data_IF_750102850808
#
_entry.id   IF_750102850808
#
_cell.length_a   1.000
_cell.length_b   1.000
_cell.length_c   1.000
_cell.angle_alpha   90.00
_cell.angle_beta   90.00
_cell.angle_gamma   90.00
#
_symmetry.space_group_name_H-M   'P 1'
#
loop_
_entity.id
_entity.type
_entity.pdbx_description
1 polymer ?
#
# COMPACT_ATOMS: atom_id res chain seq x y z
N UNK A 1 9.44 -9.92 15.39
CA UNK A 1 8.38 -9.01 15.24
C UNK A 1 7.64 -7.83 15.29
N UNK A 2 6.79 -7.27 15.28
CA UNK A 2 6.02 -6.06 14.28
C UNK A 2 5.88 -4.81 15.52
N UNK A 3 6.57 -3.88 14.13
CA UNK A 3 6.16 -2.56 14.92
C UNK A 3 5.86 -1.56 13.61
N UNK A 4 5.95 -0.60 14.02
CA UNK A 4 5.55 0.49 12.96
C UNK A 4 7.02 0.69 12.24
N UNK A 5 6.93 1.46 10.91
CA UNK A 5 7.68 1.44 10.02
C UNK A 5 7.76 3.07 10.05
N UNK A 6 6.60 3.42 9.58
CA UNK A 6 6.45 4.62 9.31
C UNK A 6 5.12 5.49 9.30
N UNK A 7 5.09 6.72 9.74
CA UNK A 7 3.65 7.26 10.04
C UNK A 7 3.59 8.30 9.15
N UNK A 8 2.61 8.84 8.22
CA UNK A 8 2.32 9.48 7.69
C UNK A 8 0.84 10.54 8.09
N UNK A 9 0.63 11.93 8.09
CA UNK A 9 0.02 12.55 7.66
C UNK A 9 -0.32 13.15 6.34
N UNK A 10 -1.56 13.34 5.89
CA UNK A 10 -2.04 14.12 4.44
C UNK A 10 -2.83 15.08 4.41
N UNK A 11 -2.29 16.67 5.25
CA UNK A 11 -3.22 17.28 6.06
C UNK A 11 -4.02 18.25 5.15
N UNK A 12 -3.97 18.50 3.61
CA UNK A 12 -4.90 18.76 2.62
C UNK A 12 -4.76 17.02 1.51
N UNK A 13 -6.15 17.20 1.35
CA UNK A 13 -6.59 15.62 0.79
C UNK A 13 -5.76 15.75 -0.37
N UNK A 14 -5.64 15.58 -0.73
CA UNK A 14 -4.96 14.72 -2.54
C UNK A 14 -3.76 15.09 -2.63
N UNK A 15 -3.01 15.96 -1.70
CA UNK A 15 -1.84 16.51 -1.52
C UNK A 15 -0.35 15.16 -1.07
N UNK A 16 0.77 16.06 -1.18
CA UNK A 16 1.86 14.76 -0.54
C UNK A 16 1.43 14.72 0.58
N UNK A 17 2.23 13.02 0.91
CA UNK A 17 2.18 12.62 2.59
C UNK A 17 3.47 13.44 3.27
N UNK A 18 3.44 13.81 4.96
CA UNK A 18 4.02 14.31 5.74
C UNK A 18 4.47 13.18 6.27
N UNK A 19 5.77 12.91 6.36
CA UNK A 19 6.40 11.74 7.30
C UNK A 19 6.56 12.22 8.42
N UNK A 20 5.91 11.41 9.62
CA UNK A 20 5.88 11.77 10.75
C UNK A 20 7.03 10.91 12.01
N UNK A 21 7.56 11.39 12.98
CA UNK A 21 8.73 10.74 13.94
C UNK A 21 7.23 9.82 14.81
N UNK A 22 6.24 10.59 15.75
CA UNK A 22 5.24 10.52 16.18
C UNK A 22 3.78 11.14 15.77
N UNK A 23 2.46 10.21 15.88
CA UNK A 23 1.38 10.97 15.88
C UNK A 23 0.51 11.26 16.76
N UNK A 24 -0.43 12.06 17.21
CA UNK A 24 -1.35 12.05 17.99
C UNK A 24 -2.72 11.66 17.38
N UNK A 25 -2.96 10.60 18.46
CA UNK A 25 -4.55 10.01 18.10
C UNK A 25 -5.79 10.80 18.50
N UNK A 26 -6.71 11.35 17.64
CA UNK A 26 -8.00 12.43 18.01
C UNK A 26 -9.08 11.97 17.05
N UNK A 27 -9.72 12.12 17.57
CA UNK A 27 -11.53 12.21 17.09
C UNK A 27 -10.73 11.96 15.73
N UNK A 28 -11.46 11.76 14.32
CA UNK A 28 -11.42 11.61 13.19
C UNK A 28 -10.41 10.98 12.18
N UNK A 29 -8.78 11.18 13.20
CA UNK A 29 -8.09 10.72 12.88
C UNK A 29 -6.53 10.52 13.37
N UNK A 30 -5.65 10.81 12.53
CA UNK A 30 -4.32 11.75 12.97
C UNK A 30 -4.24 13.25 13.52
N UNK A 31 -4.27 13.91 14.26
CA UNK A 31 -3.93 15.20 14.16
C UNK A 31 -3.53 15.90 13.22
N UNK A 32 -4.80 16.51 12.39
CA UNK A 32 -3.89 17.19 11.39
C UNK A 32 -4.14 16.80 9.73
N UNK A 33 -4.70 14.95 9.74
CA UNK A 33 -4.92 14.29 8.50
C UNK A 33 -6.29 14.47 8.47
N UNK A 34 -6.17 14.94 6.81
CA UNK A 34 -7.08 15.18 6.07
C UNK A 34 -8.17 16.36 6.48
N UNK A 35 -7.70 17.19 7.18
CA UNK A 35 -8.65 17.83 7.70
C UNK A 35 -9.04 19.58 6.60
N UNK A 36 -7.73 19.60 6.00
CA UNK A 36 -8.64 20.42 4.36
C UNK A 36 -8.23 19.47 3.61
N UNK A 37 -9.08 20.09 1.81
CA UNK A 37 -9.66 19.85 0.97
C UNK A 37 -9.70 21.06 -0.10
N UNK A 38 -9.43 20.66 -1.18
CA UNK A 38 -9.79 21.71 -2.39
C UNK A 38 -10.89 21.36 -2.76
N UNK A 39 -11.89 22.27 -2.94
CA UNK A 39 -13.28 21.42 -3.61
C UNK A 39 -13.22 22.66 -5.00
N UNK A 40 -14.46 22.86 -5.50
CA UNK A 40 -15.20 23.53 -6.47
C UNK A 40 -16.05 24.38 -5.03
N UNK A 41 -16.59 25.92 -5.73
CA UNK A 41 -17.22 26.58 -5.23
C UNK A 41 -18.44 26.51 -4.56
N UNK A 42 -19.21 25.24 -5.97
CA UNK A 42 -20.32 24.77 -5.21
C UNK A 42 -19.97 23.81 -3.54
N UNK A 43 -19.18 23.08 -3.39
CA UNK A 43 -18.21 22.57 -2.30
C UNK A 43 -18.45 20.91 -2.31
N UNK A 44 -18.27 21.00 -4.22
CA UNK A 44 -17.73 19.23 -4.62
C UNK A 44 -16.18 19.55 -4.84
N UNK A 45 -15.86 17.94 -4.00
CA UNK A 45 -14.62 18.03 -3.64
C UNK A 45 -13.79 17.94 -5.12
N UNK A 46 -12.15 18.04 -5.08
CA UNK A 46 -11.64 18.08 -5.97
C UNK A 46 -10.36 17.18 -5.62
N UNK A 47 -10.00 16.38 -6.18
CA UNK A 47 -8.90 15.19 -5.64
C UNK A 47 -7.71 15.02 -7.05
N UNK A 48 -6.82 14.31 -6.79
CA UNK A 48 -5.55 14.17 -7.66
C UNK A 48 -5.70 13.45 -8.64
N UNK A 49 -7.06 12.43 -8.80
CA UNK A 49 -7.57 11.49 -9.78
C UNK A 49 -7.88 12.41 -11.38
N UNK A 50 -8.40 13.63 -10.56
CA UNK A 50 -8.69 14.45 -11.53
C UNK A 50 -7.42 15.22 -12.28
N UNK A 51 -6.76 15.78 -11.04
CA UNK A 51 -5.55 17.06 -10.90
C UNK A 51 -4.22 16.61 -10.33
N UNK A 52 -3.34 15.19 -10.81
CA UNK A 52 -2.25 15.09 -10.35
C UNK A 52 -1.74 15.78 -9.96
N UNK A 53 -1.41 17.42 -10.73
CA UNK A 53 -0.65 18.03 -9.81
C UNK A 53 -0.66 18.83 -8.40
N UNK A 54 -1.64 18.37 -7.57
CA UNK A 54 -2.02 18.44 -6.30
C UNK A 54 -1.21 17.44 -5.73
N UNK A 55 -0.02 16.51 -6.09
CA UNK A 55 0.85 15.36 -5.33
C UNK A 55 2.09 16.17 -5.00
N UNK A 56 2.47 17.36 -6.31
CA UNK A 56 3.73 18.70 -5.95
C UNK A 56 3.55 19.14 -4.97
N UNK A 57 2.30 19.37 -4.34
CA UNK A 57 2.84 20.36 -3.04
C UNK A 57 2.66 19.72 -2.20
N UNK A 58 3.58 20.55 -1.13
CA UNK A 58 3.89 19.84 -0.33
C UNK A 58 3.16 20.74 1.27
N UNK A 59 2.58 20.20 1.93
CA UNK A 59 2.14 20.82 3.15
C UNK A 59 3.10 20.67 4.76
N UNK A 60 2.90 21.74 5.51
CA UNK A 60 3.29 21.05 7.19
C UNK A 60 2.29 22.07 7.63
N UNK A 61 2.19 21.87 9.08
CA UNK A 61 1.35 22.59 9.87
C UNK A 61 2.45 22.68 10.98
N UNK A 62 2.32 24.14 11.43
CA UNK A 62 3.45 24.19 12.66
C UNK A 62 1.70 25.61 13.48
N UNK A 63 2.32 25.05 14.50
CA UNK A 63 0.78 25.98 15.88
C UNK A 63 0.33 26.85 15.06
N UNK A 64 -0.81 26.09 14.32
CA UNK A 64 -2.16 26.39 14.17
C UNK A 64 -1.79 26.96 12.53
N UNK A 65 -0.79 27.19 12.07
CA UNK A 65 -0.46 27.96 10.88
C UNK A 65 0.29 26.61 9.38
N UNK A 66 -0.68 27.18 8.64
CA UNK A 66 -0.51 25.77 7.39
C UNK A 66 0.40 26.57 6.04
N UNK A 67 1.36 25.62 6.34
CA UNK A 67 2.21 26.33 4.92
C UNK A 67 1.94 25.36 3.86
N UNK A 68 1.84 25.96 2.17
CA UNK A 68 1.60 25.08 0.82
C UNK A 68 2.69 25.44 0.17
N UNK A 69 3.30 24.35 -0.35
CA UNK A 69 4.78 24.91 -1.32
C UNK A 69 4.59 24.07 -2.44
N UNK A 70 4.64 24.69 -3.78
CA UNK A 70 4.57 24.10 -4.94
C UNK A 70 6.22 23.98 -5.17
N UNK A 71 7.06 25.14 -5.34
CA UNK A 71 8.42 25.43 -5.25
C UNK A 71 8.81 26.03 -3.89
N UNK A 72 10.18 26.21 -3.87
CA UNK A 72 11.40 26.94 -2.80
C UNK A 72 10.61 28.74 -2.99
N UNK A 73 10.16 28.66 -4.38
CA UNK A 73 10.04 30.20 -4.24
C UNK A 73 8.48 30.59 -4.40
N UNK A 74 7.60 29.55 -4.56
CA UNK A 74 6.11 29.45 -4.25
C UNK A 74 6.07 28.84 -3.66
N UNK A 75 5.62 29.52 -2.18
CA UNK A 75 4.46 29.14 -0.98
C UNK A 75 3.29 30.52 -0.71
N UNK A 76 2.69 29.79 -0.14
CA UNK A 76 1.60 30.14 0.21
C UNK A 76 1.24 30.06 2.24
N UNK A 77 1.03 30.92 2.93
CA UNK A 77 0.79 30.30 4.58
C UNK A 77 -0.54 31.30 5.03
N UNK A 78 -1.25 30.46 6.04
CA UNK A 78 -2.75 31.14 6.63
C UNK A 78 -2.47 30.78 7.91
N UNK A 79 -3.45 30.73 8.12
CA UNK A 79 -3.92 29.97 9.66
C UNK A 79 -5.34 29.70 9.78
N UNK A 80 -5.83 28.66 10.67
CA UNK A 80 -7.11 28.18 10.81
C UNK A 80 -7.66 29.39 10.90
N UNK A 81 -7.51 30.10 11.76
CA UNK A 81 -8.46 31.51 12.48
C UNK A 81 -8.93 32.15 11.10
N UNK A 82 -8.32 32.27 10.07
CA UNK A 82 -8.84 33.15 8.89
C UNK A 82 -9.56 32.22 8.01
N UNK A 83 -9.87 31.60 8.63
CA UNK A 83 -11.38 30.60 7.90
C UNK A 83 -12.75 31.47 8.07
N UNK A 84 -13.71 31.11 7.36
CA UNK A 84 -15.11 31.76 7.16
C UNK A 84 -15.28 31.01 8.47
N UNK A 85 -16.23 32.01 9.65
CA UNK A 85 -17.11 31.64 10.41
C UNK A 85 -18.38 31.02 10.26
N UNK A 86 -18.52 31.16 9.19
CA UNK A 86 -20.15 30.25 8.72
C UNK A 86 -19.84 28.94 8.17
N UNK A 87 -20.68 27.95 8.49
CA UNK A 87 -20.63 26.44 8.06
C UNK A 87 -21.42 26.78 6.62
N UNK A 88 -20.52 26.59 5.44
CA UNK A 88 -20.67 26.03 3.92
C UNK A 88 -21.07 24.62 3.67
N UNK A 89 -21.95 24.32 3.06
CA UNK A 89 -21.84 22.93 2.57
C UNK A 89 -21.27 22.15 1.49
N UNK A 90 -20.92 21.20 1.84
CA UNK A 90 -19.77 20.27 0.96
C UNK A 90 -20.26 19.11 0.99
N UNK A 91 -19.39 17.83 0.31
CA UNK A 91 -19.71 16.73 -0.01
C UNK A 91 -18.33 15.21 -0.29
N UNK A 92 -18.26 14.64 0.43
CA UNK A 92 -17.04 13.50 0.06
C UNK A 92 -18.02 12.21 -0.01
N UNK A 93 -18.27 11.32 -1.47
CA UNK A 93 -18.86 10.25 -1.53
C UNK A 93 -20.15 10.41 -1.49
N UNK A 94 -20.70 10.82 -1.35
CA UNK A 94 -22.31 11.36 -1.27
C UNK A 94 -22.88 11.21 -0.01
N UNK A 95 -21.75 11.42 1.34
CA UNK A 95 -21.56 12.21 2.59
C UNK A 95 -21.58 14.01 2.51
N UNK A 96 -22.69 14.63 2.86
CA UNK A 96 -23.03 15.99 2.80
C UNK A 96 -22.55 16.00 4.18
N UNK A 97 -22.27 17.04 4.43
CA UNK A 97 -21.82 17.53 5.69
C UNK A 97 -21.25 19.54 5.47
N UNK A 98 -20.59 20.09 6.78
CA UNK A 98 -20.33 21.41 6.43
C UNK A 98 -18.94 21.59 6.70
N UNK A 99 -18.48 22.50 6.40
CA UNK A 99 -17.24 23.36 6.06
C UNK A 99 -17.04 24.39 6.19
N UNK A 100 -15.39 25.54 6.67
CA UNK A 100 -15.00 26.91 6.29
C UNK A 100 -14.49 26.53 5.36
N UNK A 101 -14.44 27.88 4.71
CA UNK A 101 -14.17 28.51 3.31
C UNK A 101 -12.50 29.16 3.78
N UNK A 102 -11.58 28.84 2.97
CA UNK A 102 -10.28 29.84 3.14
C UNK A 102 -10.31 31.32 2.27
N UNK A 103 -9.87 32.59 3.23
CA UNK A 103 -9.68 33.17 2.45
C UNK A 103 -9.33 33.12 0.85
N UNK A 104 -10.17 34.50 0.14
CA UNK A 104 -9.80 35.10 -0.91
C UNK A 104 -8.36 34.36 -1.36
N UNK A 105 -7.35 35.34 -1.24
CA UNK A 105 -6.10 35.09 -1.55
C UNK A 105 -5.28 33.45 -1.80
N UNK A 106 -6.11 32.80 -0.65
CA UNK A 106 -5.54 31.24 -0.52
C UNK A 106 -6.34 30.58 -1.52
N UNK A 107 -7.37 30.88 -1.87
CA UNK A 107 -8.34 30.22 -2.97
C UNK A 107 -7.60 30.56 -4.27
N UNK A 108 -7.24 31.83 -4.47
CA UNK A 108 -6.74 32.62 -5.57
C UNK A 108 -4.95 31.82 -5.80
N UNK A 109 -4.97 31.55 -4.71
CA UNK A 109 -3.37 30.48 -5.18
C UNK A 109 -3.29 28.74 -5.68
N UNK A 110 -4.46 28.16 -4.92
CA UNK A 110 -4.77 26.89 -5.59
C UNK A 110 -5.53 27.29 -7.17
N UNK A 111 -6.13 28.37 -7.48
CA UNK A 111 -7.11 28.37 -8.35
C UNK A 111 -6.47 28.54 -9.63
N UNK A 112 -4.93 29.64 -9.40
CA UNK A 112 -3.65 29.19 -10.32
C UNK A 112 -3.38 28.13 -10.84
N UNK A 113 -2.74 27.63 -9.48
CA UNK A 113 -2.28 26.14 -9.92
C UNK A 113 -3.20 24.98 -10.61
N UNK A 114 -4.67 25.20 -10.24
CA UNK A 114 -5.55 24.49 -11.11
C UNK A 114 -6.33 24.92 -12.06
N UNK A 115 -5.49 26.30 -12.55
CA UNK A 115 -6.28 26.99 -13.83
C UNK A 115 -8.23 26.95 -13.68
N UNK A 116 -8.66 27.03 -12.58
CA UNK A 116 -10.10 27.10 -12.32
C UNK A 116 -10.17 27.95 -10.87
N UNK A 117 -11.75 27.73 -11.05
CA UNK A 117 -11.89 28.58 -9.44
C UNK A 117 -12.25 27.45 -8.60
N UNK A 118 -11.71 27.52 -7.51
CA UNK A 118 -11.72 26.55 -6.20
C UNK A 118 -11.46 26.91 -4.88
N UNK A 119 -11.64 26.35 -4.16
CA UNK A 119 -11.81 27.07 -2.56
C UNK A 119 -10.62 25.91 -2.19
N UNK A 120 -10.04 26.28 -1.30
CA UNK A 120 -9.66 25.55 0.44
C UNK A 120 -10.89 25.53 1.39
N UNK A 121 -10.97 24.38 1.65
CA UNK A 121 -11.73 23.91 2.80
C UNK A 121 -11.20 23.34 4.39
N UNK A 122 -11.91 23.96 5.02
CA UNK A 122 -11.48 23.25 6.62
C UNK A 122 -12.70 22.80 7.26
N UNK A 123 -12.69 21.60 7.34
CA UNK A 123 -13.74 20.93 8.50
C UNK A 123 -14.01 21.20 9.61
N UNK A 124 -13.11 22.30 10.03
CA UNK A 124 -13.80 22.60 11.87
C UNK A 124 -13.69 21.49 12.63
N UNK A 125 -13.77 22.45 13.52
CA UNK A 125 -13.67 21.97 14.82
C UNK A 125 -15.42 21.82 15.82
N UNK A 126 -15.83 21.05 16.37
CA UNK A 126 -15.99 19.53 16.19
C UNK A 126 -16.12 19.18 14.38
N UNK A 127 -15.75 17.84 14.52
CA UNK A 127 -16.38 17.28 12.71
C UNK A 127 -17.45 17.08 13.29
N UNK A 128 -17.70 17.68 11.63
CA UNK A 128 -18.99 17.13 11.32
C UNK A 128 -19.55 15.88 10.72
N UNK A 129 -18.69 15.40 10.44
CA UNK A 129 -18.88 14.02 9.36
C UNK A 129 -18.30 13.03 10.33
N UNK A 130 -19.47 12.01 9.60
CA UNK A 130 -18.64 10.24 10.46
C UNK A 130 -18.75 9.33 8.99
N UNK A 131 -18.33 8.27 10.02
CA UNK A 131 -18.30 6.87 8.84
C UNK A 131 -19.69 6.51 8.51
N UNK A 132 -19.82 5.71 7.11
CA UNK A 132 -21.11 5.43 6.73
C UNK A 132 -21.35 4.39 7.51
N UNK A 133 -20.29 3.44 8.14
CA UNK A 133 -20.82 1.83 8.81
C UNK A 133 -20.56 2.33 10.39
N UNK A 134 -19.69 3.16 10.81
CA UNK A 134 -19.91 3.61 12.32
C UNK A 134 -20.24 4.90 12.31
N UNK A 135 -21.38 5.32 12.11
CA UNK A 135 -21.83 6.65 12.95
C UNK A 135 -21.79 7.32 13.71
N UNK A 136 -20.72 6.88 14.87
CA UNK A 136 -20.44 7.17 16.24
C UNK A 136 -18.63 7.79 15.69
N UNK A 137 -18.44 7.16 14.65
CA UNK A 137 -16.85 7.57 14.46
C UNK A 137 -17.14 8.81 13.67
N UNK A 138 -16.08 9.53 13.90
CA UNK A 138 -16.21 10.72 13.31
C UNK A 138 -14.76 10.75 12.07
N UNK A 139 -15.00 11.38 10.87
CA UNK A 139 -14.09 11.13 9.89
C UNK A 139 -13.82 12.72 9.39
N UNK A 140 -12.64 12.94 8.81
CA UNK A 140 -12.44 14.29 8.37
C UNK A 140 -12.54 14.26 6.68
N UNK A 141 -12.16 15.05 5.88
CA UNK A 141 -11.86 14.84 4.48
C UNK A 141 -11.29 13.39 3.94
N UNK A 142 -11.18 12.30 4.85
CA UNK A 142 -10.18 10.87 4.39
C UNK A 142 -11.30 10.27 3.82
N UNK A 143 -11.40 9.02 2.49
CA UNK A 143 -12.40 8.63 1.80
C UNK A 143 -13.40 7.96 2.65
N UNK A 144 -13.14 7.73 3.30
CA UNK A 144 -14.01 6.25 4.40
C UNK A 144 -13.92 6.27 5.45
N UNK A 145 -13.08 6.08 5.93
CA UNK A 145 -12.30 5.55 7.83
C UNK A 145 -10.80 6.52 7.78
N UNK A 146 -10.62 6.75 9.49
CA UNK A 146 -9.92 7.73 9.67
C UNK A 146 -8.22 7.40 9.49
N UNK A 147 -8.06 5.81 9.38
CA UNK A 147 -6.59 5.14 9.71
C UNK A 147 -6.77 4.41 7.63
N UNK A 148 -5.61 4.13 7.62
CA UNK A 148 -5.41 3.10 6.73
C UNK A 148 -4.00 2.45 7.13
N UNK A 149 -3.65 1.16 7.50
CA UNK A 149 -2.80 0.46 7.47
C UNK A 149 -2.43 0.14 6.49
N UNK A 150 -0.87 -0.01 6.33
CA UNK A 150 -0.53 -0.78 4.83
C UNK A 150 0.79 -1.77 5.94
N UNK A 151 1.25 -3.01 5.13
CA UNK A 151 2.54 -3.93 5.63
C UNK A 151 3.31 -3.89 4.73
N UNK A 152 4.38 -3.38 4.94
CA UNK A 152 5.29 -3.31 3.85
C UNK A 152 5.92 -4.55 3.47
N UNK A 153 5.81 -5.81 4.08
CA UNK A 153 6.09 -6.93 3.53
C UNK A 153 4.96 -7.47 2.32
N UNK A 154 4.03 -6.72 2.48
CA UNK A 154 2.36 -6.84 1.45
C UNK A 154 3.16 -5.69 0.34
N UNK A 155 3.34 -4.91 0.24
CA UNK A 155 4.39 -3.79 -0.40
C UNK A 155 5.37 -4.40 -1.16
N UNK A 156 6.04 -5.17 -0.69
CA UNK A 156 7.38 -5.41 -0.81
C UNK A 156 6.77 -6.89 -1.92
N UNK A 157 6.09 -7.34 -1.76
CA UNK A 157 5.44 -8.64 -2.81
C UNK A 157 4.87 -7.69 -3.82
N UNK A 158 4.52 -6.91 -3.84
CA UNK A 158 3.53 -6.35 -4.54
C UNK A 158 4.57 -5.98 -5.81
N UNK A 159 5.25 -5.08 -5.33
CA UNK A 159 6.76 -5.12 -5.37
C UNK A 159 7.39 -5.64 -6.98
N UNK A 160 7.71 -7.03 -6.29
CA UNK A 160 8.51 -7.88 -6.90
C UNK A 160 7.35 -8.48 -8.48
N UNK A 161 5.59 -8.09 -8.00
CA UNK A 161 5.39 -8.50 -8.92
C UNK A 161 4.94 -7.70 -10.30
N UNK A 162 5.19 -6.79 -9.59
CA UNK A 162 4.73 -5.31 -10.77
C UNK A 162 6.44 -5.08 -11.41
N UNK A 163 5.72 -4.91 -12.63
CA UNK A 163 7.12 -4.54 -13.50
C UNK A 163 7.32 -2.85 -13.51
N UNK A 164 6.69 -2.05 -12.45
CA UNK A 164 7.20 -0.44 -12.83
C UNK A 164 7.60 -0.68 -11.08
N UNK A 165 8.41 0.20 -10.92
CA UNK A 165 9.01 0.65 -9.89
C UNK A 165 7.67 1.31 -8.96
N UNK A 166 7.38 0.85 -7.63
CA UNK A 166 6.56 1.37 -7.03
C UNK A 166 6.88 2.33 -5.60
N UNK A 167 6.33 3.10 -4.93
CA UNK A 167 6.34 3.83 -3.90
C UNK A 167 5.00 3.60 -3.23
N UNK A 168 5.21 3.17 -1.84
CA UNK A 168 4.39 3.15 -0.64
C UNK A 168 3.71 4.43 -0.57
N UNK A 169 3.99 5.15 -0.64
CA UNK A 169 3.15 6.62 -0.78
C UNK A 169 1.67 6.89 -1.61
N UNK A 170 2.46 5.82 -2.68
CA UNK A 170 0.70 6.34 -3.52
C UNK A 170 0.01 5.55 -3.13
N UNK A 171 -0.20 4.73 -2.11
CA UNK A 171 -1.26 3.57 -1.14
C UNK A 171 -1.95 4.70 0.10
N UNK A 172 -0.77 6.03 0.09
CA UNK A 172 -1.18 7.06 1.08
C UNK A 172 -1.82 6.37 2.58
N UNK A 173 -1.27 5.71 2.87
CA UNK A 173 -0.95 4.81 4.24
C UNK A 173 -1.05 5.57 5.54
N UNK A 174 -1.57 5.75 6.40
CA UNK A 174 -1.21 6.20 8.00
C UNK A 174 -0.17 5.88 8.46
N UNK A 175 -0.41 4.41 9.06
CA UNK A 175 0.82 3.36 9.13
C UNK A 175 1.23 2.62 8.70
N UNK A 176 2.52 2.16 8.84
CA UNK A 176 2.86 1.43 8.02
C UNK A 176 3.54 0.62 8.87
N UNK A 177 3.74 -0.71 8.54
CA UNK A 177 4.08 -1.95 9.64
C UNK A 177 5.36 -2.50 9.26
N UNK A 178 6.21 -3.09 9.54
CA UNK A 178 7.20 -4.27 9.56
C UNK A 178 7.04 -5.73 10.57
N UNK A 179 7.83 -6.45 9.78
CA UNK A 179 8.14 -7.75 10.45
C UNK A 179 6.66 -8.53 10.65
N UNK A 180 5.32 -8.57 10.34
CA UNK A 180 4.56 -9.61 9.71
C UNK A 180 4.61 -10.29 8.27
N UNK A 181 4.23 -11.21 8.28
CA UNK A 181 4.24 -11.99 6.68
C UNK A 181 3.57 -11.26 5.69
N UNK A 182 4.06 -11.13 4.76
CA UNK A 182 2.52 -10.33 3.43
C UNK A 182 1.12 -10.71 3.97
N UNK A 183 0.53 -9.60 3.49
CA UNK A 183 -1.26 -10.20 3.78
C UNK A 183 -1.50 -10.35 5.06
N UNK A 184 -0.53 -10.76 6.13
CA UNK A 184 -1.09 -11.09 7.49
C UNK A 184 -2.06 -9.98 7.83
N UNK A 185 -1.65 -8.69 7.48
CA UNK A 185 -2.93 -7.59 8.80
C UNK A 185 -4.61 -7.92 7.98
N UNK A 186 -4.78 -8.90 6.67
CA UNK A 186 -6.52 -9.25 6.12
C UNK A 186 -7.30 -9.71 7.58
N UNK A 187 -6.09 -10.59 8.02
CA UNK A 187 -6.52 -11.37 9.25
C UNK A 187 -6.49 -10.84 10.34
N UNK A 188 -6.41 -9.84 10.60
CA UNK A 188 -6.82 -8.92 11.77
C UNK A 188 -7.93 -8.37 12.18
N UNK A 189 -8.40 -8.58 13.44
CA UNK A 189 -9.47 -7.84 13.79
C UNK A 189 -9.46 -6.53 14.36
N UNK A 190 -8.47 -6.67 15.73
CA UNK A 190 -8.16 -5.65 16.55
C UNK A 190 -6.67 -6.28 16.52
N UNK A 191 -5.48 -4.65 17.03
CA UNK A 191 -4.48 -4.99 17.35
C UNK A 191 -4.80 -3.64 18.48
N UNK A 192 -3.52 -3.47 18.98
CA UNK A 192 -2.88 -2.61 20.21
C UNK A 192 -1.84 -2.04 19.91
N UNK A 193 -1.24 -0.93 19.52
CA UNK A 193 0.18 -0.24 19.41
C UNK A 193 -0.20 0.72 20.68
N UNK A 194 1.50 1.13 21.71
CA UNK A 194 1.16 1.44 22.78
C UNK A 194 0.29 1.46 23.78
N UNK A 195 -0.76 2.58 24.31
CA UNK A 195 -1.79 2.32 24.26
C UNK A 195 -3.34 2.42 23.81
N UNK A 196 -3.26 2.25 22.61
CA UNK A 196 -4.28 3.02 21.53
C UNK A 196 -4.76 1.54 20.89
N UNK A 197 -5.61 1.23 20.91
CA UNK A 197 -6.58 0.19 20.05
C UNK A 197 -7.18 0.46 19.09
N UNK A 198 -6.65 -0.28 18.17
CA UNK A 198 -7.44 -0.17 16.94
C UNK A 198 -8.60 -1.13 16.23
N UNK A 199 -9.47 -0.92 15.92
CA UNK A 199 -10.49 -1.76 15.11
C UNK A 199 -10.08 -1.82 13.66
N UNK A 200 -9.89 -3.27 12.75
CA UNK A 200 -9.61 -3.35 11.44
C UNK A 200 -11.07 -3.80 11.12
N UNK A 201 -11.72 -2.54 10.04
CA UNK A 201 -13.31 -2.87 9.92
C UNK A 201 -13.62 -2.72 8.13
N UNK A 202 -12.53 -2.51 7.38
CA UNK A 202 -12.57 -2.67 6.25
C UNK A 202 -11.39 -3.10 5.59
N UNK A 203 -11.55 -4.27 4.44
CA UNK A 203 -10.12 -3.87 3.30
C UNK A 203 -10.19 -2.57 2.44
N UNK A 204 -9.29 -2.18 2.17
CA UNK A 204 -8.90 -1.01 1.17
C UNK A 204 -9.14 -1.28 -0.27
N UNK A 205 -10.39 -0.62 -0.89
CA UNK A 205 -10.51 -0.97 -1.77
C UNK A 205 -9.45 0.21 -2.70
N UNK A 206 -9.23 0.25 -3.58
CA UNK A 206 -7.72 0.99 -4.51
C UNK A 206 -8.35 1.49 -5.48
N UNK A 207 -7.76 2.59 -6.02
CA UNK A 207 -8.94 3.16 -7.35
C UNK A 207 -7.13 4.00 -7.60
N UNK A 208 -7.63 4.74 -8.93
CA UNK A 208 -6.46 5.31 -10.04
C UNK A 208 -5.60 5.96 -9.24
N UNK A 209 -5.47 6.03 -8.28
CA UNK A 209 -4.57 7.21 -7.27
C UNK A 209 -3.42 6.29 -7.51
N UNK A 210 -3.68 5.61 -6.55
CA UNK A 210 -2.34 4.36 -6.76
C UNK A 210 -1.64 4.36 -8.12
N UNK A 211 -1.95 4.89 -9.31
CA UNK A 211 -1.39 4.52 -10.24
C UNK A 211 -0.47 5.78 -10.89
N UNK A 212 -0.29 6.93 -10.20
CA UNK A 212 0.20 8.26 -10.59
C UNK A 212 1.47 8.04 -9.23
N UNK A 213 2.40 8.43 -9.61
CA UNK A 213 3.90 8.63 -9.53
C UNK A 213 4.07 9.78 -8.51
N UNK A 214 4.13 9.49 -7.09
CA UNK A 214 4.02 10.67 -6.42
C UNK A 214 4.73 11.90 -6.08
N UNK A 215 6.21 11.49 -7.28
CA UNK A 215 6.95 12.98 -7.01
C UNK A 215 7.09 13.37 -8.35
N UNK A 216 6.65 12.73 -9.57
CA UNK A 216 6.26 13.72 -11.10
C UNK A 216 4.80 13.81 -11.10
N UNK A 217 4.00 13.35 -10.52
CA UNK A 217 2.69 13.11 -10.47
C UNK A 217 2.13 12.79 -11.88
N UNK A 218 2.96 12.25 -12.74
CA UNK A 218 2.73 11.75 -13.87
C UNK A 218 1.80 9.86 -13.80
N UNK A 219 1.02 9.54 -14.80
CA UNK A 219 0.95 8.30 -14.87
C UNK A 219 1.71 7.33 -14.78
N UNK A 220 2.24 6.29 -13.99
CA UNK A 220 2.16 4.75 -14.42
C UNK A 220 2.13 4.46 -15.46
N UNK A 221 2.84 3.49 -16.57
CA UNK A 221 2.53 2.73 -17.75
C UNK A 221 1.54 1.73 -17.35
N UNK A 222 0.80 1.32 -18.42
CA UNK A 222 -0.03 -0.10 -18.12
C UNK A 222 -0.96 0.16 -17.09
N UNK A 223 -1.26 0.88 -15.80
CA UNK A 223 -2.51 1.12 -15.39
C UNK A 223 -1.65 0.52 -13.79
N UNK A 224 -0.32 0.46 -13.78
CA UNK A 224 -0.06 -0.12 -12.61
C UNK A 224 0.17 1.08 -11.19
N UNK A 225 0.21 0.11 -10.35
CA UNK A 225 0.01 -1.24 -9.98
C UNK A 225 -1.29 -1.93 -9.66
N UNK A 226 -2.06 -1.33 -10.19
CA UNK A 226 -3.86 -2.03 -10.82
C UNK A 226 -3.86 -3.08 -11.25
N UNK A 227 -3.20 -2.58 -12.19
CA UNK A 227 -3.01 -4.24 -13.32
C UNK A 227 -2.65 -5.80 -12.12
N UNK A 228 -1.17 -5.40 -11.42
CA UNK A 228 -1.27 -5.98 -10.80
C UNK A 228 -1.43 -6.42 -9.70
N UNK A 229 -1.80 -5.84 -8.92
CA UNK A 229 -3.13 -6.44 -7.99
C UNK A 229 -4.11 -7.18 -8.26
N UNK A 230 -5.00 -6.70 -9.37
CA UNK A 230 -6.25 -7.35 -10.06
C UNK A 230 -5.69 -8.91 -10.23
N UNK A 231 -4.14 -9.57 -10.09
CA UNK A 231 -4.20 -10.77 -10.08
C UNK A 231 -4.37 -11.70 -9.02
N UNK A 232 -4.14 -10.80 -7.98
CA UNK A 232 -4.46 -11.55 -6.47
C UNK A 232 -4.73 -11.06 -5.19
N UNK A 233 -5.55 -9.72 -5.92
CA UNK A 233 -6.32 -9.33 -4.86
C UNK A 233 -7.84 -8.77 -5.20
N UNK A 234 -8.00 -9.09 -6.76
CA UNK A 234 -9.60 -8.67 -6.61
C UNK A 234 -10.55 -9.74 -6.38
N UNK A 235 -11.47 -9.27 -5.61
CA UNK A 235 -12.88 -10.18 -5.62
C UNK A 235 -13.93 -10.51 -6.58
N UNK A 236 -14.08 -10.88 -6.10
CA UNK A 236 -15.62 -11.76 -7.51
C UNK A 236 -16.28 -10.60 -8.09
N UNK A 237 -16.17 -9.93 -7.58
CA UNK A 237 -16.87 -8.28 -7.67
C UNK A 237 -15.97 -7.47 -8.74
N UNK A 238 -15.10 -7.72 -8.67
CA UNK A 238 -13.81 -6.94 -9.70
C UNK A 238 -13.09 -6.32 -8.55
N UNK A 239 -13.70 -5.84 -7.64
CA UNK A 239 -12.84 -4.59 -6.30
C UNK A 239 -11.46 -5.09 -6.06
N UNK A 240 -10.31 -4.41 -6.20
CA UNK A 240 -8.84 -4.51 -5.97
C UNK A 240 -8.62 -3.78 -4.85
N UNK A 241 -8.13 -4.74 -3.85
CA UNK A 241 -7.85 -4.51 -2.08
C UNK A 241 -6.55 -4.47 -1.58
N UNK A 242 -6.19 -3.44 -1.28
CA UNK A 242 -4.18 -3.41 -0.80
C UNK A 242 -4.30 -2.38 0.66
N UNK A 243 -4.17 -3.04 1.51
CA UNK A 243 -4.33 -1.96 2.62
C UNK A 243 -5.42 -2.48 3.81
N UNK A 244 -5.61 -2.05 4.97
CA UNK A 244 -6.69 -2.04 5.73
C UNK A 244 -7.13 -0.72 6.14
N UNK A 245 -8.23 -0.86 6.34
CA UNK A 245 -9.07 0.31 6.99
C UNK A 245 -9.14 0.30 8.63
N UNK A 246 -8.64 1.26 9.07
CA UNK A 246 -9.07 1.10 10.95
C UNK A 246 -9.99 2.56 11.52
N UNK A 247 -10.55 2.33 12.60
CA UNK A 247 -11.06 3.08 13.47
C UNK A 247 -10.06 3.01 14.91
N UNK A 248 -9.82 4.02 15.96
CA UNK A 248 -9.36 3.75 17.14
C UNK A 248 -10.32 3.74 18.08
N UNK A 249 -10.25 3.12 19.14
CA UNK A 249 -11.08 2.63 20.42
C UNK A 249 -11.21 4.52 21.19
N UNK A 250 -9.77 4.52 21.40
CA UNK A 250 -9.42 5.42 21.92
C UNK A 250 -8.57 6.34 21.81
N UNK A 251 -8.12 7.91 22.45
CA UNK A 251 -7.11 8.39 21.68
C UNK A 251 -5.64 8.38 22.42
N UNK A 252 -4.60 8.86 22.07
CA UNK A 252 -3.04 8.72 22.82
C UNK A 252 -2.32 8.78 21.58
N UNK A 253 -1.17 8.79 22.12
CA UNK A 253 0.24 8.51 20.81
C UNK A 253 0.70 7.13 20.54
N UNK A 254 1.17 7.18 19.57
CA UNK A 254 2.33 6.31 18.76
C UNK A 254 3.13 6.97 18.21
N UNK A 255 4.61 6.39 17.63
CA UNK A 255 5.61 6.73 17.53
C UNK A 255 5.93 5.58 16.75
N UNK A 256 7.48 5.83 15.44
CA UNK A 256 7.98 4.69 14.78
C UNK A 256 8.57 3.67 15.77
N UNK A 257 8.67 2.75 15.39
CA UNK A 257 9.00 1.59 15.92
C UNK A 257 8.05 0.90 17.50
N UNK A 258 7.34 1.95 17.74
CA UNK A 258 6.48 1.05 18.57
C UNK A 258 5.76 -0.37 18.58
N UNK A 259 5.64 -1.09 19.13
CA UNK A 259 5.17 -2.57 18.54
C UNK A 259 3.58 -2.73 18.79
N UNK A 260 3.31 -3.71 17.42
CA UNK A 260 2.25 -3.79 17.48
C UNK A 260 1.93 -5.02 17.79
N UNK A 261 0.86 -5.46 18.51
CA UNK A 261 -0.01 -6.88 19.24
C UNK A 261 -1.12 -6.96 18.47
N UNK A 262 -1.41 -8.28 17.70
CA UNK A 262 -2.62 -8.43 17.64
C UNK A 262 -3.35 -9.14 18.88
N UNK A 263 -4.40 -8.21 19.08
CA UNK A 263 -5.47 -8.56 20.49
C UNK A 263 -6.13 -9.47 19.61
N UNK A 264 -6.65 -9.53 18.72
CA UNK A 264 -8.09 -10.16 18.48
C UNK A 264 -8.13 -10.53 16.11
N UNK A 265 -8.31 -11.88 15.89
CA UNK A 265 -8.04 -12.61 14.28
C UNK A 265 -9.57 -12.63 13.77
N UNK A 266 -9.47 -12.18 12.65
CA UNK A 266 -10.97 -12.52 12.05
C UNK A 266 -10.64 -13.57 10.51
N UNK A 267 -11.18 -14.05 9.77
CA UNK A 267 -11.24 -14.89 8.65
C UNK A 267 -10.87 -13.38 6.90
N UNK A 268 -10.02 -13.62 6.77
CA UNK A 268 -9.16 -12.94 5.90
C UNK A 268 -10.41 -13.47 4.33
N UNK A 269 -10.87 -12.11 4.06
CA UNK A 269 -11.42 -11.57 2.89
C UNK A 269 -10.61 -12.64 1.99
N UNK A 270 -11.56 -13.54 0.86
CA UNK A 270 -11.05 -14.12 -0.49
C UNK A 270 -10.77 -13.39 -1.90
N UNK A 271 -9.88 -13.93 -2.33
CA UNK A 271 -9.47 -13.17 -3.63
C UNK A 271 -9.67 -14.20 -4.82
N UNK A 272 -9.59 -14.09 -5.90
CA UNK A 272 -9.26 -14.49 -7.74
C UNK A 272 -7.84 -14.65 -7.15
N UNK A 273 -7.39 -15.59 -7.73
CA UNK A 273 -5.69 -15.50 -7.60
C UNK A 273 -5.28 -15.75 -9.61
N UNK A 274 -5.68 -14.89 -10.44
CA UNK A 274 -5.62 -15.55 -11.53
C UNK A 274 -4.08 -14.55 -12.04
N UNK A 275 -2.70 -15.21 -12.09
CA UNK A 275 -1.86 -14.71 -12.43
C UNK A 275 -1.89 -14.84 -13.94
N UNK A 276 -1.28 -13.82 -14.94
CA UNK A 276 -1.20 -14.03 -16.05
C UNK A 276 -0.04 -15.15 -16.43
N UNK A 277 -0.10 -16.13 -16.86
CA UNK A 277 0.83 -16.95 -17.99
C UNK A 277 1.97 -16.08 -18.06
N UNK A 278 3.03 -16.36 -17.50
CA UNK A 278 4.53 -15.69 -17.85
C UNK A 278 4.72 -15.64 -19.35
N UNK A 279 5.32 -14.54 -19.56
CA UNK A 279 5.12 -14.57 -21.22
C UNK A 279 6.61 -15.94 -21.53
N UNK A 280 5.79 -16.33 -22.00
CA UNK A 280 6.62 -17.53 -22.99
C UNK A 280 7.78 -16.93 -23.71
N UNK A 281 8.79 -16.82 -23.03
CA UNK A 281 9.87 -17.31 -23.93
C UNK A 281 9.91 -18.46 -24.76
N UNK A 282 10.23 -19.17 -25.79
CA UNK A 282 10.08 -20.41 -26.91
C UNK A 282 10.57 -20.94 -25.38
N UNK A 283 10.05 -21.90 -25.42
CA UNK A 283 10.38 -23.46 -23.81
C UNK A 283 11.47 -23.67 -24.47
N UNK A 284 13.21 -23.29 -23.96
CA UNK A 284 14.49 -23.75 -24.35
C UNK A 284 14.43 -25.30 -23.64
N UNK A 285 14.21 -26.43 -24.53
CA UNK A 285 14.24 -27.80 -23.69
C UNK A 285 15.81 -27.84 -23.31
N UNK A 286 16.06 -28.09 -21.81
CA UNK A 286 17.35 -28.39 -21.78
C UNK A 286 17.20 -30.20 -20.81
N UNK A 287 17.72 -30.54 -19.87
CA UNK A 287 17.85 -31.48 -19.06
C UNK A 287 18.64 -31.09 -17.56
N UNK A 288 17.50 -31.32 -17.06
CA UNK A 288 17.97 -32.28 -15.37
C UNK A 288 18.44 -33.05 -14.75
N UNK A 289 19.71 -33.18 -14.96
CA UNK A 289 20.75 -34.36 -14.20
C UNK A 289 20.41 -34.26 -12.75
N UNK A 290 19.60 -35.50 -12.15
CA UNK A 290 19.66 -35.48 -10.75
C UNK A 290 20.21 -36.49 -10.13
N UNK A 291 21.10 -36.90 -9.47
CA UNK A 291 22.15 -38.18 -9.05
C UNK A 291 22.67 -38.98 -10.63
N UNK A 292 22.04 -40.39 -10.79
CA UNK A 292 22.36 -41.09 -11.80
C UNK A 292 21.04 -40.51 -13.19
N UNK A 293 20.32 -39.62 -13.19
CA UNK A 293 18.89 -39.69 -14.18
C UNK A 293 19.47 -38.58 -14.27
N UNK A 294 19.19 -38.26 -15.94
CA UNK A 294 18.74 -37.32 -17.02
C UNK A 294 17.47 -37.47 -17.08
N UNK A 295 16.37 -35.77 -17.50
CA UNK A 295 15.07 -35.86 -17.73
C UNK A 295 15.37 -34.88 -18.48
N UNK A 296 14.28 -35.05 -19.60
CA UNK A 296 14.29 -33.63 -20.67
C UNK A 296 13.22 -32.24 -19.82
N UNK A 297 13.72 -31.68 -19.90
CA UNK A 297 12.75 -30.25 -19.09
C UNK A 297 12.70 -28.80 -20.63
N UNK A 298 12.11 -27.93 -19.42
CA UNK A 298 12.22 -26.53 -19.98
C UNK A 298 12.12 -25.82 -19.00
N UNK A 299 12.81 -24.39 -19.23
CA UNK A 299 12.75 -23.36 -18.53
C UNK A 299 11.68 -22.59 -17.86
N UNK A 300 10.44 -22.74 -18.09
CA UNK A 300 8.88 -22.58 -17.60
C UNK A 300 8.23 -23.18 -16.26
N UNK A 301 8.88 -24.53 -16.02
CA UNK A 301 8.71 -24.70 -14.94
C UNK A 301 9.66 -24.90 -13.73
N UNK A 302 9.09 -24.91 -12.41
CA UNK A 302 10.43 -24.91 -11.50
C UNK A 302 11.28 -26.46 -11.01
N UNK A 303 12.43 -26.56 -11.02
CA UNK A 303 13.43 -27.70 -10.99
C UNK A 303 12.20 -29.08 -10.40
N UNK A 304 11.68 -29.10 -9.30
CA UNK A 304 11.19 -29.45 -8.44
C UNK A 304 9.46 -30.33 -9.31
N UNK A 305 8.75 -29.12 -9.63
CA UNK A 305 7.65 -29.99 -10.37
C UNK A 305 8.12 -30.68 -12.12
N UNK A 306 9.29 -30.56 -12.46
CA UNK A 306 10.04 -31.32 -13.01
C UNK A 306 10.47 -32.66 -13.02
N UNK A 307 10.90 -32.89 -11.62
CA UNK A 307 11.42 -34.05 -11.39
C UNK A 307 10.15 -34.85 -10.71
N UNK A 308 8.95 -34.60 -10.41
CA UNK A 308 7.86 -34.74 -9.99
C UNK A 308 6.74 -35.32 -11.42
N UNK A 309 7.00 -34.98 -12.34
CA UNK A 309 6.39 -35.12 -13.42
C UNK A 309 7.38 -36.32 -13.79
N UNK A 310 8.21 -36.92 -13.61
CA UNK A 310 9.10 -37.17 -14.05
C UNK A 310 9.64 -38.90 -12.89
N UNK A 311 8.29 -38.71 -11.77
CA UNK A 311 8.69 -39.56 -10.98
C UNK A 311 9.32 -39.50 -9.85
N UNK A 312 10.50 -38.22 -10.28
CA UNK A 312 11.61 -38.65 -9.50
C UNK A 312 11.45 -37.45 -7.80
N UNK A 313 11.54 -38.38 -6.63
CA UNK A 313 10.49 -37.96 -5.45
C UNK A 313 11.93 -36.85 -4.94
N UNK A 314 11.86 -35.46 -4.45
CA UNK A 314 12.69 -34.82 -3.85
C UNK A 314 11.74 -33.98 -2.62
N UNK A 315 12.20 -34.47 -1.38
CA UNK A 315 11.68 -33.85 -0.09
C UNK A 315 11.25 -32.33 -0.28
N UNK A 316 9.76 -31.84 0.17
CA UNK A 316 9.27 -30.67 -0.25
C UNK A 316 7.79 -30.46 0.60
N UNK A 317 7.61 -29.04 1.42
CA UNK A 317 6.61 -28.74 1.88
C UNK A 317 5.72 -27.28 1.44
N UNK A 318 6.88 -26.61 1.08
CA UNK A 318 5.69 -25.21 1.04
C UNK A 318 5.83 -24.97 -0.65
N UNK A 319 6.40 -25.48 -1.74
CA UNK A 319 6.15 -24.90 -2.68
C UNK A 319 6.69 -23.35 -3.20
N UNK A 320 7.03 -22.55 -2.22
CA UNK A 320 6.96 -21.27 -2.46
C UNK A 320 7.99 -20.76 -2.12
N UNK A 321 8.91 -21.55 -1.88
CA UNK A 321 11.00 -21.19 -1.37
C UNK A 321 10.87 -20.64 -0.13
N UNK A 322 10.37 -20.84 0.60
CA UNK A 322 10.19 -20.45 1.96
C UNK A 322 10.89 -21.70 3.46
N UNK A 323 10.36 -23.06 3.11
CA UNK A 323 10.32 -24.06 4.33
C UNK A 323 11.95 -24.31 4.19
N UNK A 324 12.75 -24.44 2.93
CA UNK A 324 14.12 -25.39 3.19
C UNK A 324 13.94 -26.69 2.73
N UNK A 325 12.81 -27.63 2.73
CA UNK A 325 12.71 -28.53 2.32
C UNK A 325 13.05 -28.88 0.87
N UNK A 326 13.16 -28.50 0.02
CA UNK A 326 13.28 -28.75 -1.28
C UNK A 326 14.59 -28.45 -1.49
N UNK A 327 15.77 -28.03 -0.40
CA UNK A 327 16.79 -27.39 -0.95
C UNK A 327 17.87 -28.56 -1.74
N UNK A 328 18.81 -28.42 -2.78
CA UNK A 328 19.49 -29.10 -3.12
C UNK A 328 20.80 -28.25 -3.53
N UNK A 329 21.98 -28.87 -3.64
CA UNK A 329 23.03 -28.55 -4.69
C UNK A 329 23.08 -28.55 -5.91
N UNK A 330 23.13 -27.60 -6.66
CA UNK A 330 23.25 -26.88 -8.05
C UNK A 330 24.80 -27.37 -8.21
N UNK A 331 25.12 -28.25 -9.07
CA UNK A 331 26.67 -28.71 -9.23
C UNK A 331 26.98 -28.13 -10.59
N UNK A 332 26.92 -27.84 -11.70
CA UNK A 332 26.65 -27.41 -12.95
C UNK A 332 25.28 -26.68 -13.55
N UNK A 333 25.62 -25.89 -14.11
CA UNK A 333 24.99 -24.92 -14.76
C UNK A 333 23.85 -23.73 -14.34
N UNK A 334 22.79 -23.10 -14.83
CA UNK A 334 22.60 -21.51 -14.14
C UNK A 334 21.00 -21.77 -13.59
N UNK A 335 20.71 -21.51 -13.00
CA UNK A 335 18.87 -21.40 -12.65
C UNK A 335 18.65 -19.76 -12.64
N UNK A 336 17.03 -19.32 -12.66
CA UNK A 336 16.56 -18.25 -12.17
C UNK A 336 15.94 -18.83 -11.15
N UNK A 337 15.88 -18.01 -10.01
CA UNK A 337 15.27 -17.47 -8.96
C UNK A 337 14.09 -16.66 -9.05
N UNK A 338 12.76 -17.56 -8.37
CA UNK A 338 11.52 -17.22 -8.43
C UNK A 338 10.89 -16.50 -6.95
N UNK A 339 12.53 -16.41 -6.29
CA UNK A 339 11.84 -15.51 -4.97
C UNK A 339 13.72 -15.34 -4.74
N UNK A 340 13.54 -13.98 -3.93
CA UNK A 340 14.86 -13.57 -3.44
C UNK A 340 15.45 -15.12 -2.31
N UNK A 341 14.59 -15.68 -1.84
CA UNK A 341 15.29 -16.52 -0.96
C UNK A 341 15.82 -18.04 -1.77
N UNK A 342 15.31 -18.28 -3.02
CA UNK A 342 15.56 -19.58 -3.48
C UNK A 342 16.80 -19.97 -3.83
N UNK A 343 17.77 -18.98 -3.99
CA UNK A 343 19.44 -18.37 -4.08
C UNK A 343 20.15 -18.85 -2.64
N UNK A 344 20.75 -20.10 -1.99
CA UNK A 344 21.58 -19.87 -1.11
C UNK A 344 23.00 -19.88 -1.21
N UNK A 345 23.83 -19.40 0.26
CA UNK A 345 25.36 -19.36 0.16
C UNK A 345 25.76 -20.99 -0.55
N UNK A 346 26.92 -20.84 -1.03
CA UNK A 346 28.10 -22.46 -1.69
C UNK A 346 26.83 -23.27 -2.62
N UNK A 347 26.43 -22.75 -3.73
CA UNK A 347 25.62 -23.31 -4.82
C UNK A 347 24.50 -24.07 -3.97
N UNK A 348 24.02 -23.52 -3.13
CA UNK A 348 22.39 -24.27 -2.49
C UNK A 348 21.37 -23.91 -3.36
N UNK A 349 20.15 -24.41 -3.57
CA UNK A 349 19.20 -23.66 -4.79
C UNK A 349 17.60 -24.64 -3.85
N UNK A 350 16.49 -23.66 -3.87
CA UNK A 350 15.54 -24.52 -3.58
C UNK A 350 14.55 -24.48 -4.60
N UNK A 351 14.77 -26.05 -4.95
CA UNK A 351 14.35 -26.35 -6.52
C UNK A 351 12.96 -26.33 -6.71
N UNK A 352 11.66 -25.67 -5.51
CA UNK A 352 10.77 -25.49 -5.72
C UNK A 352 10.39 -23.94 -5.85
N UNK A 353 11.61 -23.26 -5.93
CA UNK A 353 11.92 -21.50 -6.45
C UNK A 353 13.16 -21.65 -7.33
N UNK A 354 13.22 -22.12 -8.07
CA UNK A 354 14.05 -22.05 -8.85
C UNK A 354 13.96 -23.05 -10.34
N UNK A 355 14.44 -22.15 -11.48
CA UNK A 355 13.80 -22.82 -13.00
C UNK A 355 15.08 -23.01 -13.42
N UNK A 356 15.26 -24.22 -14.08
CA UNK A 356 16.49 -24.34 -15.13
C UNK A 356 16.58 -22.41 -15.96
N UNK A 357 17.94 -22.52 -16.61
CA UNK A 357 18.38 -21.36 -17.61
C UNK A 357 18.54 -22.17 -18.46
N UNK A 358 19.12 -23.88 -18.41
CA UNK A 358 19.72 -24.54 -19.74
C UNK A 358 19.85 -25.58 -18.83
N UNK A 359 20.81 -26.52 -19.28
CA UNK A 359 21.25 -27.79 -18.70
C UNK A 359 22.09 -27.90 -17.57
N UNK A 360 21.10 -28.60 -16.22
CA UNK A 360 21.72 -28.16 -14.97
C UNK A 360 22.01 -29.74 -14.43
N UNK A 361 22.90 -29.73 -13.22
CA UNK A 361 23.18 -30.81 -12.69
C UNK A 361 22.75 -30.84 -11.21
N UNK A 362 21.87 -31.84 -10.67
CA UNK A 362 21.71 -30.71 -8.97
C UNK A 362 21.98 -32.24 -8.34
N UNK A 363 21.79 -31.69 -6.81
CA UNK A 363 22.04 -33.54 -6.07
C UNK A 363 21.56 -33.30 -4.70
N UNK A 364 20.85 -34.43 -4.09
CA UNK A 364 20.80 -33.89 -2.87
C UNK A 364 22.14 -33.68 -2.09
N UNK A 365 21.79 -32.76 -0.95
CA UNK A 365 22.71 -32.52 0.43
C UNK A 365 22.71 -34.01 1.49
N UNK A 366 23.73 -34.46 1.09
CA UNK A 366 24.09 -35.72 1.77
C UNK A 366 23.95 -34.88 3.11
N UNK A 367 23.60 -35.65 4.19
CA UNK A 367 22.96 -35.51 5.29
C UNK A 367 24.76 -35.61 6.13
#
# INVERSE_FOLDING_TARGET
MISIDQLYIYPIKSMQGVPLKKANIIDGGFEYDRILMISEPDGTFITARQYPELLKLKTSVIKNQVFVSRSLTETIKFNFDEFSLSNAPTEVWGNYFTSHIAPIRVNQFFSQILHKDVQLRWVGQPLTRRTKRYPEVPVSFADGYPYLLLNKASFEYLQHQCPQKLDIRQFRGNIIIQGALPFAEDGWKTIKVGEVIFDIVKPCTRCVLTTIDVNSAEPLANNEPLKTLRYFRADEQGQIDFGVNMIARNHGTISIHDKVKIMERQIAKNYIKTFPPKIKSEAQLCTITFEDKTIKVNNKQTILEQLEQHKIALPYSCRAGVCGRCLVELKQGEVSALTQSAIKRHNKILACSCIPKGDITIRLLKK
#
